data_IF_704870773976
#
_entry.id   IF_704870773976
#
_cell.length_a   1.000
_cell.length_b   1.000
_cell.length_c   1.000
_cell.angle_alpha   90.00
_cell.angle_beta   90.00
_cell.angle_gamma   90.00
#
_symmetry.space_group_name_H-M   'P 1'
#
loop_
_entity.id
_entity.type
_entity.pdbx_description
1 polymer ?
#
# COMPACT_ATOMS: atom_id res chain seq x y z
N UNK A 1 -13.42 -2.03 -19.93
CA UNK A 1 -13.21 -4.43 -20.24
C UNK A 1 -12.81 -4.72 -18.81
N UNK A 2 -13.71 -5.16 -18.15
CA UNK A 2 -13.79 -6.01 -17.34
C UNK A 2 -13.29 -7.59 -18.03
N UNK A 3 -11.89 -7.36 -18.51
CA UNK A 3 -11.32 -8.66 -18.91
C UNK A 3 -11.55 -9.99 -18.38
N UNK A 4 -11.68 -10.94 -19.27
CA UNK A 4 -12.53 -12.62 -18.53
C UNK A 4 -11.61 -13.02 -16.85
N UNK A 5 -12.85 -13.32 -16.37
CA UNK A 5 -12.58 -14.38 -15.06
C UNK A 5 -11.50 -14.59 -15.10
N UNK A 6 -10.23 -13.92 -14.42
CA UNK A 6 -8.90 -15.11 -14.40
C UNK A 6 -9.37 -15.52 -12.89
N UNK A 7 -9.40 -16.62 -13.33
CA UNK A 7 -9.92 -17.49 -12.17
C UNK A 7 -8.70 -17.80 -11.27
N UNK A 8 -8.59 -18.40 -9.93
CA UNK A 8 -7.17 -18.54 -9.10
C UNK A 8 -6.57 -19.40 -9.14
N UNK A 9 -7.08 -20.44 -9.82
CA UNK A 9 -6.09 -21.52 -11.08
C UNK A 9 -5.34 -21.01 -11.80
N UNK A 10 -6.68 -20.39 -12.62
CA UNK A 10 -5.14 -19.77 -14.35
C UNK A 10 -4.02 -18.46 -13.66
N UNK A 11 -4.75 -17.72 -12.15
CA UNK A 11 -3.52 -16.63 -12.33
C UNK A 11 -2.27 -17.86 -11.53
N UNK A 12 -2.64 -19.35 -10.84
CA UNK A 12 -1.55 -19.85 -9.75
C UNK A 12 -0.80 -20.86 -11.16
N UNK A 13 -1.23 -20.90 -12.27
CA UNK A 13 -1.12 -21.60 -13.60
C UNK A 13 0.29 -20.18 -13.84
N UNK A 14 0.05 -19.47 -14.12
CA UNK A 14 0.71 -18.36 -14.69
C UNK A 14 2.07 -17.62 -13.89
N UNK A 15 1.39 -18.05 -12.86
CA UNK A 15 2.19 -17.11 -11.57
C UNK A 15 3.74 -18.44 -11.39
N UNK A 16 3.24 -19.52 -11.31
CA UNK A 16 4.49 -21.00 -10.97
C UNK A 16 5.20 -20.76 -12.59
N UNK A 17 4.08 -20.89 -14.00
CA UNK A 17 5.38 -20.84 -14.93
C UNK A 17 6.34 -19.37 -15.07
N UNK A 18 5.86 -18.14 -14.55
CA UNK A 18 7.11 -17.29 -14.18
C UNK A 18 7.87 -17.52 -13.28
N UNK A 19 7.67 -18.33 -12.30
CA UNK A 19 8.93 -18.52 -11.12
C UNK A 19 9.58 -19.25 -11.50
N UNK A 20 9.05 -20.75 -12.79
CA UNK A 20 10.18 -21.17 -13.35
C UNK A 20 11.13 -20.54 -13.84
N UNK A 21 10.86 -19.42 -15.19
CA UNK A 21 11.29 -18.93 -15.89
C UNK A 21 12.41 -18.21 -14.85
N UNK A 22 12.08 -17.08 -13.88
CA UNK A 22 12.29 -16.37 -12.98
C UNK A 22 13.97 -17.50 -12.42
N UNK A 23 13.49 -18.47 -12.13
CA UNK A 23 14.79 -19.29 -11.57
C UNK A 23 15.26 -20.29 -12.17
N UNK A 24 15.37 -20.29 -13.53
CA UNK A 24 15.75 -20.81 -14.61
C UNK A 24 17.52 -20.71 -14.52
N UNK A 25 18.05 -22.01 -14.00
CA UNK A 25 19.37 -21.80 -13.84
C UNK A 25 20.17 -21.64 -15.29
N UNK A 26 21.62 -20.96 -14.88
CA UNK A 26 21.88 -21.06 -16.13
C UNK A 26 22.51 -22.27 -16.59
N UNK A 27 22.61 -22.43 -17.72
CA UNK A 27 23.26 -23.65 -18.52
C UNK A 27 24.49 -23.37 -19.78
N UNK A 28 24.95 -24.26 -19.68
CA UNK A 28 26.49 -24.34 -20.61
C UNK A 28 27.54 -23.75 -19.43
N UNK A 29 28.61 -23.78 -20.10
CA UNK A 29 29.91 -23.40 -19.60
C UNK A 29 30.11 -22.06 -19.41
N UNK A 30 30.57 -20.70 -18.79
CA UNK A 30 30.74 -19.30 -18.70
C UNK A 30 31.95 -19.62 -19.56
N UNK A 31 31.94 -18.98 -20.47
CA UNK A 31 32.64 -18.78 -21.68
C UNK A 31 32.92 -19.50 -22.75
N UNK A 32 31.63 -20.56 -23.29
CA UNK A 32 31.33 -21.09 -24.49
C UNK A 32 30.41 -20.15 -24.82
N UNK A 33 29.78 -20.59 -26.22
CA UNK A 33 28.77 -19.69 -27.22
C UNK A 33 27.83 -20.53 -26.77
N UNK A 34 27.49 -21.55 -25.91
CA UNK A 34 26.30 -22.10 -25.47
C UNK A 34 25.60 -22.13 -24.01
N UNK A 35 26.64 -21.16 -23.55
CA UNK A 35 26.13 -20.76 -22.46
C UNK A 35 24.66 -19.50 -22.79
N UNK A 36 24.29 -20.15 -21.84
CA UNK A 36 22.74 -19.24 -21.26
C UNK A 36 22.46 -19.17 -20.10
N UNK A 37 22.46 -17.41 -19.50
CA UNK A 37 22.91 -17.46 -18.24
C UNK A 37 21.10 -17.43 -17.89
N UNK A 38 20.99 -17.60 -16.47
CA UNK A 38 19.50 -17.61 -15.86
C UNK A 38 19.86 -16.60 -15.21
N UNK A 39 17.98 -16.29 -14.73
CA UNK A 39 18.01 -14.72 -14.24
C UNK A 39 18.00 -15.04 -13.11
N UNK A 40 17.89 -15.22 -11.81
CA UNK A 40 17.89 -15.31 -10.85
C UNK A 40 18.12 -16.74 -9.58
N UNK A 41 18.44 -16.88 -8.58
CA UNK A 41 18.59 -18.14 -7.94
C UNK A 41 17.39 -18.38 -7.26
N UNK A 42 16.95 -19.76 -6.84
CA UNK A 42 15.95 -20.09 -5.25
C UNK A 42 16.16 -18.70 -4.24
N UNK A 43 17.65 -18.89 -3.65
CA UNK A 43 17.89 -18.05 -2.93
C UNK A 43 17.74 -16.70 -2.45
N UNK A 44 17.08 -15.91 -4.01
CA UNK A 44 17.02 -14.51 -3.98
C UNK A 44 15.58 -14.46 -4.38
N UNK A 45 14.77 -15.69 -4.17
CA UNK A 45 13.22 -15.20 -4.12
C UNK A 45 12.70 -14.49 -2.45
N UNK A 46 12.28 -13.21 -2.80
CA UNK A 46 11.80 -12.45 -1.47
C UNK A 46 10.36 -13.07 -1.12
N UNK A 47 10.08 -12.83 0.03
CA UNK A 47 8.92 -12.73 1.02
C UNK A 47 7.71 -12.42 -0.28
N UNK A 48 7.62 -11.19 -1.14
CA UNK A 48 6.66 -10.90 -1.78
C UNK A 48 6.59 -11.70 -2.92
N UNK A 49 7.92 -12.42 -3.76
CA UNK A 49 7.54 -13.45 -4.76
C UNK A 49 6.69 -14.32 -4.29
N UNK A 50 7.64 -14.97 -3.40
CA UNK A 50 6.89 -15.97 -2.49
C UNK A 50 5.52 -16.48 -2.32
N UNK A 51 4.81 -14.80 -1.99
CA UNK A 51 3.23 -14.47 -1.46
C UNK A 51 2.56 -14.44 -2.87
N UNK A 52 3.33 -14.30 -3.79
CA UNK A 52 2.68 -14.14 -5.19
C UNK A 52 2.36 -15.33 -5.77
N UNK A 53 3.38 -15.93 -5.75
CA UNK A 53 3.43 -17.15 -6.62
C UNK A 53 2.52 -18.77 -5.68
N UNK A 54 2.20 -18.44 -4.70
CA UNK A 54 1.61 -19.90 -3.71
C UNK A 54 0.28 -19.25 -3.00
N UNK A 55 0.63 -17.87 -2.62
CA UNK A 55 -0.94 -17.52 -1.32
C UNK A 55 -1.92 -16.67 -2.52
N UNK A 56 -1.38 -15.85 -3.29
CA UNK A 56 -2.51 -14.81 -3.70
C UNK A 56 -3.88 -15.27 -4.57
N UNK A 57 -3.61 -16.87 -5.23
CA UNK A 57 -4.65 -17.45 -5.78
C UNK A 57 -5.82 -17.87 -4.78
N UNK A 58 -5.24 -18.13 -3.87
CA UNK A 58 -6.07 -18.70 -2.96
C UNK A 58 -6.65 -17.25 -2.28
N UNK A 59 -6.34 -16.46 -1.65
CA UNK A 59 -6.86 -15.52 -1.59
C UNK A 59 -7.80 -14.68 -2.68
N UNK A 60 -7.88 -14.56 -3.93
CA UNK A 60 -8.71 -14.46 -5.64
C UNK A 60 -9.62 -15.05 -4.98
N UNK A 61 -9.58 -16.70 -5.05
CA UNK A 61 -10.53 -17.54 -4.62
C UNK A 61 -11.62 -17.18 -3.46
N UNK A 62 -10.72 -17.27 -2.18
CA UNK A 62 -11.26 -17.13 -1.23
C UNK A 62 -12.57 -15.03 -1.06
N UNK A 63 -11.92 -14.17 -1.80
CA UNK A 63 -12.04 -12.94 -1.42
C UNK A 63 -12.83 -12.13 -3.02
N UNK A 64 -13.31 -13.12 -4.02
CA UNK A 64 -13.37 -13.11 -5.40
C UNK A 64 -14.27 -11.90 -4.84
N UNK A 65 -15.57 -11.52 -3.76
CA UNK A 65 -16.56 -10.79 -3.95
C UNK A 65 -16.33 -9.28 -3.64
N UNK A 66 -14.87 -9.06 -2.86
CA UNK A 66 -14.08 -8.09 -2.85
C UNK A 66 -13.27 -7.66 -3.37
N UNK A 67 -12.81 -8.44 -4.26
CA UNK A 67 -11.35 -8.26 -4.80
C UNK A 67 -10.06 -7.74 -4.24
N UNK A 68 -8.84 -7.91 -4.43
CA UNK A 68 -7.51 -7.23 -4.33
C UNK A 68 -7.47 -5.98 -3.71
N UNK A 69 -8.33 -4.57 -4.37
CA UNK A 69 -8.02 -3.81 -4.10
C UNK A 69 -8.97 -3.84 -2.66
N UNK A 70 -9.59 -4.70 -2.38
CA UNK A 70 -10.31 -4.22 -1.04
C UNK A 70 -9.13 -4.43 0.60
N UNK A 71 -8.00 -5.10 0.35
CA UNK A 71 -6.74 -5.86 1.27
C UNK A 71 -5.53 -4.25 0.63
N UNK A 72 -6.13 -3.19 0.21
CA UNK A 72 -4.92 -2.51 -0.16
C UNK A 72 -4.72 -1.70 1.36
N UNK A 73 -3.91 -1.50 1.51
CA UNK A 73 -3.37 0.00 2.16
C UNK A 73 -3.18 1.34 1.69
N UNK A 74 -3.69 1.62 0.66
CA UNK A 74 -3.67 2.70 0.16
C UNK A 74 -4.31 4.20 1.04
N UNK A 75 -5.89 3.05 1.33
CA UNK A 75 -6.72 4.41 1.90
C UNK A 75 -6.10 5.02 3.50
N UNK A 76 -5.20 3.82 4.22
CA UNK A 76 -4.93 3.91 5.47
C UNK A 76 -3.51 4.42 4.90
N UNK A 77 -3.15 4.81 4.01
CA UNK A 77 -1.46 5.31 3.61
C UNK A 77 -2.02 7.15 3.06
N UNK A 78 -2.69 7.11 2.61
CA UNK A 78 -3.50 8.19 2.43
C UNK A 78 -4.48 8.88 3.59
N UNK A 79 -4.86 8.20 4.40
CA UNK A 79 -5.39 9.05 5.48
C UNK A 79 -3.68 9.46 6.49
N UNK A 80 -3.12 8.48 6.52
CA UNK A 80 -2.02 9.13 7.20
C UNK A 80 -1.23 10.34 6.93
N UNK A 81 -1.20 10.54 5.37
CA UNK A 81 -0.47 11.02 4.57
C UNK A 81 -1.45 12.62 5.07
N UNK A 82 -2.63 12.84 4.44
CA UNK A 82 -3.91 13.90 4.83
C UNK A 82 -3.75 14.43 6.25
N UNK A 83 -3.43 13.47 7.35
CA UNK A 83 -3.34 13.64 8.80
C UNK A 83 -2.22 14.27 8.54
N UNK A 84 -1.05 14.10 8.44
CA UNK A 84 0.51 14.82 8.58
C UNK A 84 0.34 16.03 7.76
N UNK A 85 -0.09 16.19 6.82
CA UNK A 85 -0.46 17.37 5.97
C UNK A 85 -1.62 18.45 6.47
N UNK A 86 -2.29 17.88 6.60
CA UNK A 86 -3.29 19.10 7.53
C UNK A 86 -3.01 19.47 9.41
N UNK A 87 -1.76 18.92 9.80
CA UNK A 87 -1.03 19.46 11.30
C UNK A 87 0.26 19.62 11.21
N UNK A 88 0.82 19.20 10.21
CA UNK A 88 2.31 19.69 10.17
C UNK A 88 2.84 20.49 8.68
N UNK A 89 1.57 20.99 8.25
CA UNK A 89 1.53 21.87 6.79
C UNK A 89 2.94 22.49 6.70
N UNK A 90 4.17 21.92 6.45
CA UNK A 90 5.63 21.74 6.23
C UNK A 90 6.50 22.07 7.39
N UNK A 91 6.17 22.25 8.77
CA UNK A 91 6.70 23.19 9.78
C UNK A 91 7.64 21.90 10.34
N UNK A 92 8.75 22.30 10.64
CA UNK A 92 9.50 20.94 11.25
C UNK A 92 9.15 20.46 12.50
N UNK A 93 10.23 19.69 12.85
CA UNK A 93 10.32 18.84 13.70
C UNK A 93 9.29 19.92 15.00
N UNK A 94 8.49 19.72 15.87
CA UNK A 94 7.86 20.34 17.20
C UNK A 94 6.98 21.27 16.82
N UNK A 95 6.19 21.09 16.04
CA UNK A 95 5.30 22.17 15.09
C UNK A 95 3.68 21.76 16.47
N UNK A 96 3.77 22.49 17.20
CA UNK A 96 2.53 23.08 18.74
C UNK A 96 3.46 24.85 18.54
N UNK A 97 1.43 25.37 18.54
CA UNK A 97 1.31 26.74 18.33
C UNK A 97 2.30 27.62 19.26
N UNK A 98 3.26 28.84 19.24
CA UNK A 98 4.08 28.78 19.93
C UNK A 98 2.85 30.13 21.59
N UNK A 99 1.85 30.36 20.86
CA UNK A 99 0.88 30.43 21.29
C UNK A 99 0.50 29.52 22.60
N UNK A 100 0.27 28.30 21.91
CA UNK A 100 -0.22 27.36 23.08
C UNK A 100 0.79 26.69 23.85
N UNK A 101 0.44 26.60 25.13
CA UNK A 101 1.25 25.78 25.96
C UNK A 101 1.25 24.57 25.45
N UNK A 102 0.53 23.84 24.80
CA UNK A 102 0.48 22.34 24.03
C UNK A 102 1.39 21.60 23.28
N UNK A 103 1.54 20.30 23.50
CA UNK A 103 2.16 19.73 22.34
C UNK A 103 0.81 19.61 21.09
N UNK A 104 1.56 19.59 19.89
CA UNK A 104 1.39 19.43 18.71
C UNK A 104 -0.09 18.14 18.48
N UNK A 105 0.68 16.96 19.40
CA UNK A 105 -0.50 16.07 19.43
C UNK A 105 -1.90 16.50 20.39
N UNK A 106 -1.48 17.07 21.40
CA UNK A 106 -2.68 17.48 22.54
C UNK A 106 -3.95 18.21 21.28
N UNK A 107 -3.33 19.35 20.73
CA UNK A 107 -3.60 20.03 19.79
C UNK A 107 -3.98 19.23 18.69
N UNK A 108 -4.32 18.47 18.21
CA UNK A 108 -4.76 17.27 16.91
C UNK A 108 -5.37 16.52 17.32
N UNK A 109 -5.37 15.84 18.83
CA UNK A 109 -6.14 15.05 19.67
C UNK A 109 -7.64 16.40 20.29
N UNK A 110 -7.55 17.57 20.50
CA UNK A 110 -8.41 17.96 20.83
C UNK A 110 -9.62 18.50 19.50
N UNK A 111 -8.94 18.85 18.26
CA UNK A 111 -9.53 19.30 16.67
C UNK A 111 -9.93 18.11 16.67
N UNK A 112 -9.32 16.84 16.51
CA UNK A 112 -10.54 15.36 15.87
C UNK A 112 -11.58 15.19 17.13
N UNK A 113 -11.14 15.17 18.51
CA UNK A 113 -12.55 15.23 19.25
C UNK A 113 -13.21 16.62 18.89
N UNK A 114 -13.37 17.80 18.73
CA UNK A 114 -13.85 19.02 18.38
C UNK A 114 -14.81 18.25 17.01
N UNK A 115 -14.41 17.91 15.54
CA UNK A 115 -14.76 17.19 14.58
C UNK A 115 -15.96 16.28 14.64
N UNK A 116 -15.23 15.08 16.14
CA UNK A 116 -16.48 14.16 15.72
C UNK A 116 -17.62 14.47 16.44
N UNK A 117 -17.45 15.49 17.52
CA UNK A 117 -18.43 16.57 18.45
C UNK A 117 -19.44 17.01 17.80
N UNK A 118 -18.87 18.37 16.70
CA UNK A 118 -20.01 18.73 15.65
C UNK A 118 -20.73 17.68 14.81
N UNK A 119 -19.82 16.80 14.35
CA UNK A 119 -20.54 15.70 13.42
C UNK A 119 -21.96 14.74 14.23
N UNK A 120 -21.66 14.08 15.58
CA UNK A 120 -22.32 13.20 16.39
C UNK A 120 -23.17 14.12 16.78
N UNK A 121 -23.55 15.38 17.01
CA UNK A 121 -24.72 16.60 17.51
C UNK A 121 -25.00 17.12 16.73
N UNK A 122 -25.18 17.24 15.01
CA UNK A 122 -25.01 17.73 14.18
C UNK A 122 -25.60 19.08 13.76
N UNK A 123 -24.48 19.87 14.59
CA UNK A 123 -24.17 21.08 15.32
C UNK A 123 -22.75 21.52 13.79
N UNK A 124 -23.22 22.73 12.98
CA UNK A 124 -22.35 23.18 12.33
C UNK A 124 -21.05 23.36 12.83
N UNK A 125 -20.36 23.05 11.75
CA UNK A 125 -18.84 23.14 11.94
C UNK A 125 -18.18 24.39 11.65
N UNK A 126 -17.30 25.09 12.81
CA UNK A 126 -17.12 26.42 12.39
C UNK A 126 -15.50 26.23 12.17
N UNK A 127 -14.72 25.13 12.33
CA UNK A 127 -13.57 24.74 12.16
C UNK A 127 -13.16 24.88 10.72
N UNK A 128 -12.14 25.54 10.63
CA UNK A 128 -11.31 26.09 9.08
C UNK A 128 -10.97 25.00 8.74
N UNK A 129 -11.58 24.42 7.10
CA UNK A 129 -11.17 23.16 6.48
C UNK A 129 -9.58 23.66 5.83
N UNK A 130 -8.88 22.19 6.22
CA UNK A 130 -7.76 22.07 5.37
C UNK A 130 -7.52 22.60 4.10
N UNK A 131 -6.55 23.01 3.78
CA UNK A 131 -6.29 23.79 2.39
C UNK A 131 -6.11 21.99 1.65
N UNK A 132 -6.94 21.51 0.52
CA UNK A 132 -6.50 20.54 -0.15
C UNK A 132 -5.82 20.71 -1.28
N UNK A 133 -4.38 20.28 -0.90
CA UNK A 133 -3.19 20.06 -1.73
C UNK A 133 -3.80 18.91 -2.66
N UNK A 134 -4.02 18.96 -3.88
CA UNK A 134 -3.76 17.93 -5.39
C UNK A 134 -2.54 17.44 -5.21
N UNK A 135 -2.40 16.25 -5.02
CA UNK A 135 -0.90 15.55 -5.77
C UNK A 135 -1.06 15.14 -7.04
N UNK A 136 -0.84 16.19 -8.06
CA UNK A 136 -0.44 15.65 -9.25
C UNK A 136 -0.12 14.20 -9.79
#
# INVERSE_FOLDING_TARGET
MQDKKTTGEFFRYKAKSWLDAFTAPSTGHPNRSNFVRGMYRVQDITPYIHVLCNHAAEFLEIHHEFGLAAFSCSPVEKKNHMQVCLYFQNTLKDGGNKNSRKSAILEMLEHENWQLYFASNKVPNFLKKSKKYRLQ
#
